data_IF_132095206899
#
_entry.id   IF_132095206899
#
_cell.length_a   1.000
_cell.length_b   1.000
_cell.length_c   1.000
_cell.angle_alpha   90.00
_cell.angle_beta   90.00
_cell.angle_gamma   90.00
#
_symmetry.space_group_name_H-M   'P 1'
#
loop_
_entity.id
_entity.type
_entity.pdbx_description
1 polymer ?
#
# COMPACT_ATOMS: atom_id res chain seq x y z
N UNK A 1 22.63 7.04 7.06
CA UNK A 1 21.16 7.91 6.60
C UNK A 1 20.98 8.83 7.29
N UNK A 2 20.93 10.26 6.45
CA UNK A 2 20.83 11.48 7.40
C UNK A 2 19.35 11.75 7.25
N UNK A 3 18.83 12.70 8.69
CA UNK A 3 17.54 12.89 8.52
C UNK A 3 17.16 14.09 7.57
N UNK A 4 16.49 13.89 6.88
CA UNK A 4 15.83 15.30 6.45
C UNK A 4 15.44 15.96 6.73
N UNK A 5 15.01 17.54 6.73
CA UNK A 5 14.25 18.57 7.29
C UNK A 5 12.67 18.44 6.72
N UNK A 6 11.97 18.65 7.96
CA UNK A 6 10.54 18.31 7.74
C UNK A 6 9.83 19.15 6.42
N UNK A 7 9.91 20.07 5.93
CA UNK A 7 9.78 20.83 5.66
C UNK A 7 10.11 20.41 3.51
N UNK A 8 11.09 19.65 3.48
CA UNK A 8 11.79 19.26 2.42
C UNK A 8 11.15 17.60 1.87
N UNK A 9 10.64 17.02 3.02
CA UNK A 9 9.92 15.72 2.99
C UNK A 9 8.67 16.58 2.30
N UNK A 10 7.80 17.09 3.28
CA UNK A 10 6.70 17.48 2.99
C UNK A 10 6.57 18.15 1.65
N UNK A 11 7.35 18.82 1.13
CA UNK A 11 7.33 19.35 0.10
C UNK A 11 7.14 18.47 -1.05
N UNK A 12 8.23 16.96 -1.02
CA UNK A 12 7.94 15.83 -1.54
C UNK A 12 6.64 15.40 -1.59
N UNK A 13 6.64 15.06 -0.85
CA UNK A 13 5.48 14.30 -0.64
C UNK A 13 4.20 14.97 -0.73
N UNK A 14 3.46 16.47 -1.19
CA UNK A 14 2.48 17.23 -1.66
C UNK A 14 2.77 17.32 -3.14
N UNK A 15 4.10 17.41 -3.39
CA UNK A 15 4.68 17.23 -5.46
C UNK A 15 4.27 15.03 -5.35
N UNK A 16 4.28 14.66 -5.20
CA UNK A 16 4.50 13.13 -5.15
C UNK A 16 2.72 12.76 -5.53
N UNK A 17 2.11 13.28 -4.22
CA UNK A 17 0.78 13.24 -3.98
C UNK A 17 -0.24 14.10 -5.25
N UNK A 18 0.72 15.06 -6.38
CA UNK A 18 -0.22 15.52 -7.50
C UNK A 18 -0.25 14.32 -8.80
N UNK A 19 0.52 12.95 -8.44
CA UNK A 19 0.15 11.82 -9.29
C UNK A 19 -1.28 11.26 -9.45
N UNK A 20 -2.13 11.23 -8.29
CA UNK A 20 -3.01 10.83 -7.85
C UNK A 20 -3.55 10.80 -6.19
N UNK A 21 -4.59 9.88 -6.20
CA UNK A 21 -5.28 9.73 -5.29
C UNK A 21 -4.88 8.52 -4.49
N UNK A 22 -3.79 7.73 -4.65
CA UNK A 22 -3.32 6.50 -4.39
C UNK A 22 -1.86 7.33 -3.74
N UNK A 23 -1.32 8.46 -4.23
CA UNK A 23 0.04 9.14 -4.13
C UNK A 23 -0.23 10.05 -3.08
N UNK A 24 -1.60 10.66 -2.71
CA UNK A 24 -1.63 11.46 -1.50
C UNK A 24 -1.33 10.90 -0.12
N UNK A 25 -0.44 11.48 0.69
CA UNK A 25 -0.39 11.78 1.89
C UNK A 25 -0.39 13.04 2.37
N UNK A 26 -1.20 12.57 3.85
CA UNK A 26 -1.43 14.44 4.22
C UNK A 26 -0.31 14.41 4.97
N UNK A 27 0.06 16.03 5.08
CA UNK A 27 1.38 16.25 6.18
C UNK A 27 1.13 17.27 7.18
N UNK A 28 -0.15 17.90 6.37
CA UNK A 28 -0.92 19.12 7.72
C UNK A 28 -2.35 18.55 8.04
N UNK A 29 -2.99 19.21 9.20
CA UNK A 29 -4.18 19.21 10.09
C UNK A 29 -4.03 17.97 10.68
N UNK A 30 -2.94 16.62 10.26
CA UNK A 30 -3.23 15.19 10.80
C UNK A 30 -3.19 15.01 12.43
N UNK A 31 -4.35 15.35 12.94
CA UNK A 31 -4.03 15.56 13.81
C UNK A 31 -5.42 15.24 15.24
N UNK A 32 -6.46 16.17 14.52
CA UNK A 32 -8.15 15.91 14.60
C UNK A 32 -8.53 15.00 15.60
N UNK A 33 -9.12 14.59 15.99
CA UNK A 33 -10.34 13.78 16.61
C UNK A 33 -10.70 12.94 15.70
N UNK A 34 -10.52 12.83 14.38
CA UNK A 34 -11.24 11.99 13.18
C UNK A 34 -10.01 11.06 12.80
N UNK A 35 -8.36 11.60 13.56
CA UNK A 35 -7.30 10.58 12.86
C UNK A 35 -7.12 9.84 13.53
N UNK A 36 -6.72 8.56 13.64
CA UNK A 36 -6.59 6.91 14.56
C UNK A 36 -5.16 6.67 13.96
N UNK A 37 -4.45 5.68 14.52
CA UNK A 37 -2.88 5.09 14.26
C UNK A 37 -3.57 4.05 13.10
N UNK A 38 -2.96 4.08 11.68
CA UNK A 38 -2.67 2.85 10.92
C UNK A 38 -2.49 1.27 11.50
N UNK A 39 -3.70 0.81 11.21
CA UNK A 39 -3.81 -0.90 11.51
C UNK A 39 -4.10 -1.01 13.04
N UNK A 40 -3.89 0.05 14.10
CA UNK A 40 -4.16 -0.05 15.55
C UNK A 40 -5.36 -0.61 16.08
N UNK A 41 -6.77 -0.83 15.06
CA UNK A 41 -8.05 -0.47 15.61
C UNK A 41 -8.60 -1.63 14.80
N UNK A 42 -8.72 -2.65 14.92
CA UNK A 42 -9.22 -4.32 14.69
C UNK A 42 -11.01 -3.94 13.93
N UNK A 43 -11.26 -3.13 15.06
CA UNK A 43 -13.37 -3.10 14.87
C UNK A 43 -13.58 -2.09 13.86
N UNK A 44 -12.45 -1.50 13.83
CA UNK A 44 -12.88 -0.14 12.74
C UNK A 44 -12.02 -0.72 11.33
N UNK A 45 -11.00 -1.78 11.14
CA UNK A 45 -11.00 -2.39 9.94
C UNK A 45 -12.01 -3.46 10.00
N UNK A 46 -12.78 -3.86 10.65
CA UNK A 46 -13.88 -4.50 10.40
C UNK A 46 -15.23 -4.14 9.99
N UNK A 47 -15.17 -2.88 10.60
CA UNK A 47 -16.46 -1.55 9.88
C UNK A 47 -15.71 -1.77 8.67
N UNK A 48 -15.04 -1.24 8.23
CA UNK A 48 -14.08 -0.70 6.55
C UNK A 48 -14.53 -1.86 6.12
N UNK A 49 -14.36 -2.93 5.90
CA UNK A 49 -14.21 -4.44 5.29
C UNK A 49 -16.20 -4.53 5.03
N UNK A 50 -16.73 -4.53 6.33
CA UNK A 50 -18.54 -4.28 6.09
C UNK A 50 -18.72 -3.34 4.91
N UNK A 51 -18.16 -2.06 5.07
CA UNK A 51 -18.57 -0.74 4.02
C UNK A 51 -18.25 -1.29 3.05
N UNK A 52 -16.67 -1.45 2.66
CA UNK A 52 -16.10 -2.08 1.29
C UNK A 52 -17.16 -3.35 0.36
N UNK A 53 -17.23 -4.79 1.45
CA UNK A 53 -18.08 -5.58 0.90
C UNK A 53 -19.48 -4.91 0.06
N UNK A 54 -20.08 -3.93 1.07
CA UNK A 54 -21.30 -3.12 0.76
C UNK A 54 -21.19 -2.45 -0.90
N UNK A 55 -20.11 -1.56 -0.90
CA UNK A 55 -19.92 -1.16 -2.45
C UNK A 55 -19.00 -1.93 -3.56
N UNK A 56 -18.89 -3.17 -2.82
CA UNK A 56 -18.96 -4.17 -3.98
C UNK A 56 -19.72 -4.80 -4.33
N UNK A 57 -20.69 -4.92 -3.61
CA UNK A 57 -22.17 -5.97 -3.68
C UNK A 57 -22.08 -7.13 -3.27
N UNK A 58 -21.09 -7.52 -2.76
CA UNK A 58 -20.62 -9.11 -2.54
C UNK A 58 -21.03 -9.36 -0.88
N UNK A 59 -21.72 -10.42 -0.75
CA UNK A 59 -21.53 -10.91 0.57
C UNK A 59 -20.32 -12.17 0.96
N UNK A 60 -19.35 -12.00 0.42
CA UNK A 60 -18.08 -12.51 0.76
C UNK A 60 -16.97 -11.73 1.22
N UNK A 61 -17.33 -11.78 2.90
CA UNK A 61 -16.01 -10.88 3.90
C UNK A 61 -14.65 -10.79 3.39
N UNK A 62 -14.35 -12.17 2.86
CA UNK A 62 -13.08 -12.84 2.14
C UNK A 62 -12.64 -11.78 1.00
N UNK A 63 -13.51 -11.62 -0.06
CA UNK A 63 -13.12 -10.82 -1.18
C UNK A 63 -12.98 -9.26 -0.78
N UNK A 64 -13.91 -8.85 -0.21
CA UNK A 64 -13.93 -7.41 0.48
C UNK A 64 -12.99 -7.53 1.04
N UNK A 65 -12.47 -7.98 2.15
CA UNK A 65 -11.08 -8.08 3.03
C UNK A 65 -9.73 -8.19 1.99
N UNK A 66 -9.33 -9.15 0.94
CA UNK A 66 -8.01 -9.30 0.33
C UNK A 66 -8.35 -8.18 -0.65
N UNK A 67 -9.62 -7.15 -1.16
CA UNK A 67 -9.32 -6.05 -1.86
C UNK A 67 -9.27 -5.00 -1.30
N UNK A 68 -9.62 -5.05 -0.25
CA UNK A 68 -9.39 -3.79 0.54
C UNK A 68 -8.06 -3.68 1.49
N UNK A 69 -7.15 -4.80 1.39
CA UNK A 69 -5.86 -4.64 1.83
C UNK A 69 -5.06 -4.52 0.71
N UNK A 70 -5.18 -5.15 -0.50
CA UNK A 70 -4.53 -4.65 -1.89
C UNK A 70 -4.88 -3.21 -2.04
N UNK A 71 -5.93 -2.35 -1.65
CA UNK A 71 -6.25 -1.09 -1.91
C UNK A 71 -5.29 -0.19 -0.84
N UNK A 72 -5.50 -0.55 0.38
CA UNK A 72 -4.85 0.11 1.53
C UNK A 72 -2.85 -0.27 1.33
N UNK A 73 -2.54 -1.17 0.58
CA UNK A 73 -1.12 -1.34 0.56
C UNK A 73 -0.56 -0.60 -0.55
N UNK A 74 -1.64 -1.05 -1.03
CA UNK A 74 -1.30 0.91 -2.83
C UNK A 74 -0.96 2.14 -2.42
N UNK A 75 -2.06 2.60 -2.04
CA UNK A 75 -1.81 3.64 -0.87
C UNK A 75 -0.43 3.65 0.58
N UNK A 76 -0.05 2.86 1.02
CA UNK A 76 1.00 2.65 1.18
C UNK A 76 2.29 2.65 -0.21
N UNK A 77 2.29 1.94 -0.98
CA UNK A 77 3.22 1.74 -1.82
C UNK A 77 3.31 3.00 -2.49
N UNK A 78 2.40 3.93 -3.03
CA UNK A 78 2.50 4.93 -3.88
C UNK A 78 3.59 6.32 -3.31
N UNK A 79 2.93 6.82 -2.36
CA UNK A 79 4.09 7.89 -1.64
C UNK A 79 5.09 7.44 -1.70
N UNK A 80 5.67 6.17 -1.17
CA UNK A 80 6.81 5.99 -0.39
C UNK A 80 7.91 5.45 -1.56
N UNK A 81 7.35 4.85 -2.82
CA UNK A 81 8.25 4.74 -3.65
C UNK A 81 8.34 5.79 -4.64
N UNK A 82 7.06 6.61 -4.54
CA UNK A 82 7.64 8.21 -5.80
C UNK A 82 8.29 8.93 -4.99
N UNK A 83 8.72 9.03 -3.65
CA UNK A 83 9.02 9.80 -3.17
C UNK A 83 10.82 9.35 -3.08
N UNK A 84 10.98 8.29 -2.71
CA UNK A 84 11.73 7.69 -2.53
C UNK A 84 13.06 7.58 -3.68
N UNK A 85 12.37 7.41 -4.92
CA UNK A 85 12.71 7.53 -6.46
C UNK A 85 13.40 8.98 -6.57
N UNK A 86 12.53 10.14 -5.61
CA UNK A 86 13.58 11.65 -5.46
C UNK A 86 14.39 11.77 -4.70
N UNK A 87 15.31 10.98 -4.16
CA UNK A 87 16.04 10.60 -2.98
C UNK A 87 15.36 10.73 -1.36
N UNK A 88 13.66 10.54 -0.83
CA UNK A 88 13.58 10.76 0.11
C UNK A 88 12.90 9.35 0.34
N UNK A 89 13.01 9.27 1.39
CA UNK A 89 12.26 7.68 1.92
C UNK A 89 11.32 8.52 3.22
N UNK A 90 9.92 8.67 3.09
CA UNK A 90 9.23 8.81 4.14
C UNK A 90 9.71 8.26 5.55
N UNK A 91 9.08 8.61 6.78
CA UNK A 91 9.22 8.00 7.72
C UNK A 91 7.35 7.92 8.25
N UNK A 92 7.04 6.40 8.06
CA UNK A 92 5.32 6.32 8.44
C UNK A 92 5.51 5.40 9.56
N UNK A 93 6.48 6.02 10.99
CA UNK A 93 6.09 5.43 12.20
C UNK A 93 4.48 5.92 12.99
N UNK A 94 4.42 6.84 12.31
CA UNK A 94 3.50 8.07 13.06
C UNK A 94 1.92 8.07 11.92
N UNK A 95 2.04 6.64 11.26
CA UNK A 95 1.02 7.14 9.61
C UNK A 95 -0.24 7.11 10.90
N UNK A 96 -1.11 7.85 10.21
CA UNK A 96 -2.45 7.91 10.51
C UNK A 96 -3.18 7.49 9.48
N UNK A 97 -4.66 7.31 9.77
CA UNK A 97 -5.92 7.28 8.78
C UNK A 97 -6.71 8.32 9.19
N UNK A 98 -7.98 8.90 8.17
CA UNK A 98 -9.14 9.01 8.93
C UNK A 98 -9.72 8.67 7.77
N UNK A 99 -11.08 7.98 8.26
CA UNK A 99 -12.30 7.49 7.44
C UNK A 99 -13.73 7.51 7.92
N UNK A 100 -14.49 7.68 7.30
CA UNK A 100 -15.99 7.52 7.81
C UNK A 100 -16.96 6.61 6.85
N UNK A 101 -18.23 5.66 7.28
CA UNK A 101 -18.80 4.93 6.24
C UNK A 101 -19.06 5.43 5.21
N UNK A 102 -19.18 5.00 3.79
CA UNK A 102 -19.38 5.64 2.90
C UNK A 102 -18.11 6.61 2.37
N UNK A 103 -17.11 6.36 2.47
CA UNK A 103 -16.02 7.81 2.33
C UNK A 103 -14.90 7.37 1.85
N UNK A 104 -14.38 7.96 1.44
CA UNK A 104 -13.03 7.55 1.29
C UNK A 104 -11.76 7.24 2.31
N UNK A 105 -10.84 6.94 2.42
CA UNK A 105 -9.55 6.13 3.32
C UNK A 105 -8.65 7.49 2.97
N UNK A 106 -8.14 8.07 3.61
CA UNK A 106 -7.27 9.31 3.32
C UNK A 106 -6.57 9.03 4.49
N UNK A 107 -5.08 8.80 4.18
CA UNK A 107 -3.68 8.55 5.32
C UNK A 107 -2.76 10.14 5.09
N UNK A 108 -2.29 10.30 6.54
CA UNK A 108 -1.19 11.21 7.00
C UNK A 108 -0.38 10.83 7.70
N UNK A 109 0.36 11.51 7.95
CA UNK A 109 1.57 11.77 9.11
C UNK A 109 1.85 13.49 9.95
N UNK A 110 1.50 13.19 11.12
CA UNK A 110 1.91 14.57 11.71
C UNK A 110 2.54 15.23 11.88
N UNK A 111 4.18 14.69 12.02
CA UNK A 111 4.66 15.11 11.56
C UNK A 111 5.84 14.77 10.04
N UNK A 112 5.85 15.65 9.45
CA UNK A 112 6.44 15.08 7.61
C UNK A 112 8.43 14.81 8.18
N UNK A 113 8.65 13.80 8.26
CA UNK A 113 10.03 13.28 8.57
C UNK A 113 10.50 12.09 7.83
N UNK A 114 11.67 12.05 7.63
CA UNK A 114 12.41 10.86 6.95
C UNK A 114 13.79 10.86 7.02
N UNK A 115 14.23 10.10 5.39
CA UNK A 115 15.92 9.90 5.65
C UNK A 115 16.33 10.13 4.19
N UNK A 116 17.19 10.71 3.95
CA UNK A 116 17.98 10.90 2.65
C UNK A 116 18.53 9.44 2.38
N UNK A 117 18.37 9.37 1.25
CA UNK A 117 18.86 7.79 0.29
C UNK A 117 19.20 8.09 -1.21
N UNK A 118 20.63 7.41 -1.09
CA UNK A 118 21.14 7.86 -2.54
C UNK A 118 21.28 6.36 -3.57
N UNK A 119 21.16 5.08 -2.66
CA UNK A 119 21.38 4.13 -3.53
C UNK A 119 19.86 3.44 -3.52
N UNK A 120 19.26 2.81 -4.70
CA UNK A 120 18.22 2.15 -4.32
C UNK A 120 18.22 1.08 -3.42
N UNK A 121 19.36 0.35 -3.29
CA UNK A 121 19.34 -0.69 -2.01
C UNK A 121 19.18 0.15 -1.09
N UNK A 122 19.89 0.71 -0.16
CA UNK A 122 19.52 1.62 0.32
C UNK A 122 18.28 1.76 1.03
N UNK A 123 17.39 2.83 -0.25
CA UNK A 123 16.13 2.78 0.13
C UNK A 123 15.44 1.90 0.13
N UNK A 124 15.44 1.01 -0.70
CA UNK A 124 14.72 -0.79 -0.58
C UNK A 124 14.74 -0.95 1.50
N UNK A 125 15.68 -0.93 1.81
CA UNK A 125 15.87 -1.55 2.72
C UNK A 125 15.49 -0.88 3.87
N UNK A 126 15.21 0.34 3.91
CA UNK A 126 14.55 1.46 4.92
C UNK A 126 12.93 1.20 4.47
N UNK A 127 12.85 1.39 2.86
CA UNK A 127 11.78 0.67 2.82
C UNK A 127 11.19 -0.56 2.97
N UNK A 128 11.50 -1.19 3.29
CA UNK A 128 11.32 -3.31 3.50
C UNK A 128 11.10 -2.70 5.28
N UNK A 129 11.59 -1.89 6.26
CA UNK A 129 11.59 -1.81 7.40
C UNK A 129 10.10 -1.00 8.20
N UNK A 130 10.17 0.14 7.66
CA UNK A 130 8.73 0.79 7.63
C UNK A 130 7.85 0.86 6.88
N UNK A 131 7.72 0.04 5.65
CA UNK A 131 6.08 -0.52 5.10
C UNK A 131 5.77 -1.72 5.00
N UNK A 132 6.92 -2.86 4.98
CA UNK A 132 6.46 -4.24 5.09
C UNK A 132 6.56 -4.68 6.80
N UNK A 133 7.42 -4.60 7.23
CA UNK A 133 7.48 -4.76 8.51
C UNK A 133 6.47 -3.91 9.49
N UNK A 134 6.67 -2.20 9.39
CA UNK A 134 5.85 -1.44 10.17
C UNK A 134 4.67 -1.07 9.68
N UNK A 135 4.12 -1.90 8.86
CA UNK A 135 2.74 -1.17 8.44
C UNK A 135 1.82 -2.74 7.52
N UNK A 136 2.83 -3.23 6.81
CA UNK A 136 1.77 -4.30 6.06
C UNK A 136 1.59 -5.67 6.81
N UNK A 137 2.88 -5.74 7.65
CA UNK A 137 2.68 -7.13 8.71
C UNK A 137 1.34 -7.16 9.77
N UNK A 138 1.53 -5.87 10.23
CA UNK A 138 0.56 -5.42 11.67
C UNK A 138 -0.98 -5.47 10.72
N UNK A 139 -1.14 -5.12 9.84
CA UNK A 139 -2.22 -4.63 8.72
C UNK A 139 -2.87 -6.34 8.46
N UNK A 140 -1.92 -7.31 8.37
CA UNK A 140 -2.13 -8.53 7.98
C UNK A 140 -2.76 -9.20 9.24
N UNK A 141 -1.86 -9.02 10.45
CA UNK A 141 -2.39 -10.02 11.49
C UNK A 141 -3.53 -9.26 12.20
N UNK A 142 -3.81 -8.04 12.17
CA UNK A 142 -5.17 -7.18 12.37
C UNK A 142 -6.25 -7.68 11.99
N UNK A 143 -5.98 -7.78 10.44
CA UNK A 143 -7.22 -8.25 9.94
C UNK A 143 -7.26 -9.70 9.88
N UNK A 144 -6.13 -10.49 10.33
CA UNK A 144 -6.46 -12.07 10.42
C UNK A 144 -7.13 -12.56 11.54
N UNK A 145 -7.36 -11.41 12.41
CA UNK A 145 -8.18 -11.14 13.69
C UNK A 145 -9.60 -11.25 13.24
N UNK A 146 -10.47 -11.28 12.64
CA UNK A 146 -11.46 -11.19 11.40
C UNK A 146 -12.09 -12.27 10.41
N UNK A 147 -10.93 -12.58 9.49
CA UNK A 147 -10.99 -12.94 8.32
C UNK A 147 -9.78 -13.69 8.13
N UNK A 148 -9.63 -14.96 7.73
CA UNK A 148 -8.37 -15.94 7.41
C UNK A 148 -8.47 -15.74 5.87
N UNK A 149 -7.32 -15.23 5.36
CA UNK A 149 -6.49 -14.97 3.81
C UNK A 149 -5.27 -15.23 3.93
N UNK A 150 -5.21 -16.13 3.09
CA UNK A 150 -4.02 -16.78 2.68
C UNK A 150 -2.22 -16.14 2.76
N UNK A 151 -1.87 -16.60 3.06
CA UNK A 151 -0.28 -15.59 2.86
C UNK A 151 0.60 -15.14 1.60
N UNK A 152 -0.09 -16.01 0.91
CA UNK A 152 0.38 -16.09 -0.87
C UNK A 152 -0.36 -14.87 -1.12
N UNK A 153 -1.82 -14.72 -0.52
CA UNK A 153 -2.79 -14.13 -1.34
C UNK A 153 -2.64 -12.27 -0.61
N UNK A 154 -2.38 -12.31 0.15
CA UNK A 154 -2.05 -11.29 1.30
C UNK A 154 -0.43 -10.75 0.12
N UNK A 155 0.70 -11.35 0.20
CA UNK A 155 1.61 -10.87 -0.27
C UNK A 155 1.61 -10.97 -2.10
N UNK A 156 0.75 -11.65 -2.42
CA UNK A 156 0.68 -11.48 -4.23
C UNK A 156 -0.46 -10.27 -4.09
N UNK A 157 -0.76 -9.53 -3.06
CA UNK A 157 -1.78 -8.61 -3.25
C UNK A 157 -0.85 -7.24 -3.20
N UNK A 158 -0.03 -7.65 -1.81
CA UNK A 158 1.14 -6.43 -1.89
C UNK A 158 1.80 -6.27 -2.95
N UNK A 159 2.98 -7.29 -3.49
CA UNK A 159 3.56 -7.19 -4.89
C UNK A 159 3.15 -6.63 -6.01
N UNK A 160 1.65 -7.13 -6.23
CA UNK A 160 0.89 -5.94 -7.39
C UNK A 160 0.46 -5.12 -7.38
N UNK A 161 -0.09 -4.62 -5.76
CA UNK A 161 -0.05 -3.26 -5.13
C UNK A 161 0.99 -2.47 -5.92
N UNK A 162 2.39 -2.62 -5.69
CA UNK A 162 3.68 -2.50 -5.42
C UNK A 162 4.16 -2.34 -7.17
N UNK A 163 3.98 -3.21 -8.17
CA UNK A 163 4.07 -3.06 -9.25
C UNK A 163 3.27 -2.34 -9.88
N UNK A 164 1.99 -2.16 -9.36
CA UNK A 164 0.41 -1.17 -9.63
C UNK A 164 1.30 0.55 -10.02
N UNK A 165 2.41 0.36 -9.16
CA UNK A 165 2.91 1.98 -8.84
C UNK A 165 3.49 2.49 -10.29
N UNK A 166 3.88 1.41 -11.09
CA UNK A 166 4.33 1.48 -12.33
C UNK A 166 3.78 1.86 -13.62
N UNK A 167 2.23 1.69 -13.16
CA UNK A 167 0.88 2.63 -14.58
C UNK A 167 1.63 3.85 -14.06
N UNK A 168 1.83 5.18 -13.33
CA UNK A 168 1.50 6.08 -13.69
C UNK A 168 3.29 6.30 -14.38
N UNK A 169 3.28 7.39 -15.29
CA UNK A 169 4.66 7.68 -15.83
C UNK A 169 5.69 8.23 -14.73
N UNK A 170 7.28 7.86 -14.22
CA UNK A 170 8.05 8.10 -13.37
C UNK A 170 9.41 7.83 -13.95
N UNK A 171 10.56 7.73 -13.17
CA UNK A 171 11.90 7.44 -13.58
C UNK A 171 12.18 6.24 -13.66
N UNK A 172 13.56 5.75 -14.24
CA UNK A 172 14.24 4.62 -14.38
C UNK A 172 14.34 4.31 -12.75
N UNK A 173 14.87 5.03 -11.60
CA UNK A 173 15.10 5.02 -10.24
C UNK A 173 14.02 3.98 -9.86
N UNK A 174 12.81 4.80 -10.40
CA UNK A 174 11.19 4.45 -9.41
C UNK A 174 11.43 3.05 -9.78
N UNK A 175 11.27 2.42 -11.15
CA UNK A 175 11.44 1.00 -11.95
C UNK A 175 12.62 0.25 -11.07
N UNK A 176 13.29 0.68 -11.11
CA UNK A 176 14.96 -0.26 -10.30
C UNK A 176 14.07 -0.68 -9.05
N UNK A 177 14.03 0.21 -7.96
CA UNK A 177 13.51 0.53 -7.13
C UNK A 177 11.78 -1.04 -6.23
N UNK A 178 11.24 -0.35 -7.62
CA UNK A 178 10.19 -1.62 -7.45
C UNK A 178 10.81 -2.93 -7.95
N UNK A 179 11.63 -2.88 -8.31
CA UNK A 179 12.15 -4.32 -8.74
C UNK A 179 12.91 -4.70 -7.38
N UNK A 180 13.57 -3.99 -7.05
CA UNK A 180 14.72 -3.91 -6.21
C UNK A 180 13.81 -5.14 -5.02
N UNK A 181 12.37 -4.13 -4.06
CA UNK A 181 11.52 -4.49 -3.29
C UNK A 181 11.06 -5.80 -3.67
N UNK A 182 10.91 -5.86 -4.97
CA UNK A 182 9.95 -7.26 -5.63
C UNK A 182 10.76 -8.36 -5.28
N UNK A 183 12.00 -8.18 -5.63
CA UNK A 183 13.64 -9.13 -5.01
C UNK A 183 13.08 -9.72 -3.53
N UNK A 184 12.47 -9.17 -2.72
CA UNK A 184 12.92 -9.35 -1.39
C UNK A 184 11.67 -10.17 -0.95
N UNK A 185 12.35 -10.92 0.37
CA UNK A 185 10.89 -11.56 1.01
C UNK A 185 10.46 -10.21 2.06
N UNK A 186 8.65 -10.22 2.35
CA UNK A 186 8.07 -11.77 1.94
C UNK A 186 7.39 -11.32 0.36
N UNK A 187 8.09 -10.46 -0.66
CA UNK A 187 7.26 -9.93 -1.87
C UNK A 187 8.05 -11.32 -3.07
N UNK A 188 9.26 -11.50 -2.51
CA UNK A 188 9.89 -12.70 -3.64
C UNK A 188 8.98 -13.96 -4.25
N UNK A 189 9.22 -13.98 -5.32
CA UNK A 189 8.01 -14.74 -5.97
C UNK A 189 6.87 -14.36 -6.26
N UNK A 190 6.19 -13.62 -5.39
CA UNK A 190 4.88 -13.32 -5.32
C UNK A 190 4.40 -13.25 -6.61
N UNK A 191 5.27 -12.89 -7.89
CA UNK A 191 4.68 -12.22 -9.01
C UNK A 191 5.69 -13.22 -10.11
N UNK A 192 5.42 -13.55 -11.75
CA UNK A 192 6.09 -13.68 -12.35
C UNK A 192 7.11 -13.06 -13.19
N UNK A 193 7.68 -13.03 -13.63
CA UNK A 193 8.54 -12.03 -15.17
C UNK A 193 7.62 -11.00 -15.58
N UNK A 194 6.55 -11.08 -15.93
CA UNK A 194 5.71 -10.31 -16.20
C UNK A 194 4.82 -9.80 -15.56
N UNK A 195 5.06 -9.80 -14.27
CA UNK A 195 4.32 -9.47 -13.28
C UNK A 195 2.72 -9.79 -12.91
N UNK A 196 2.77 -11.00 -12.99
CA UNK A 196 1.61 -12.17 -13.06
C UNK A 196 1.53 -12.35 -11.89
N UNK A 197 0.39 -12.80 -10.86
CA UNK A 197 0.45 -12.86 -9.56
C UNK A 197 0.52 -14.35 -9.74
N UNK A 198 1.57 -14.92 -8.68
CA UNK A 198 0.94 -16.85 -8.30
C UNK A 198 -0.14 -17.15 -7.51
N UNK A 199 -0.93 -15.97 -6.72
CA UNK A 199 -2.24 -15.85 -6.29
C UNK A 199 -2.98 -15.33 -6.41
N UNK A 200 -4.28 -15.73 -6.30
CA UNK A 200 -5.88 -15.15 -6.68
C UNK A 200 -6.13 -13.95 -5.78
N UNK A 201 -6.14 -12.95 -6.53
CA UNK A 201 -6.71 -11.62 -5.46
C UNK A 201 -8.40 -11.62 -5.10
N UNK A 202 -9.07 -12.97 -5.94
CA UNK A 202 -10.50 -13.06 -5.36
C UNK A 202 -11.23 -11.69 -6.08
N UNK A 203 -10.89 -11.05 -7.14
CA UNK A 203 -11.55 -10.16 -7.72
C UNK A 203 -12.60 -10.67 -8.76
N UNK A 204 -12.18 -11.55 -9.16
CA UNK A 204 -13.03 -12.30 -10.00
C UNK A 204 -14.47 -12.71 -9.34
N UNK A 205 -14.36 -12.78 -8.41
CA UNK A 205 -15.89 -12.79 -7.29
C UNK A 205 -16.66 -11.51 -7.21
N UNK A 206 -16.43 -10.69 -7.36
CA UNK A 206 -17.43 -9.11 -7.24
C UNK A 206 -18.21 -9.78 -8.39
N UNK A 207 -19.43 -9.29 -7.86
CA UNK A 207 -20.77 -9.43 -9.01
C UNK A 207 -19.91 -8.03 -10.08
N UNK A 208 -20.81 -9.00 -11.11
CA UNK A 208 -20.06 -7.49 -12.43
C UNK A 208 -18.12 -7.35 -12.69
N UNK A 209 -17.61 -7.85 -12.00
CA UNK A 209 -16.20 -8.30 -11.64
C UNK A 209 -15.39 -9.04 -12.92
N UNK A 210 -14.45 -8.45 -13.31
CA UNK A 210 -13.42 -9.42 -14.24
C UNK A 210 -12.28 -10.12 -13.62
N UNK A 211 -11.69 -10.37 -14.37
CA UNK A 211 -10.74 -10.78 -14.45
C UNK A 211 -9.70 -9.93 -14.12
N UNK A 212 -8.51 -9.37 -13.08
CA UNK A 212 -7.44 -8.41 -12.62
C UNK A 212 -6.55 -8.42 -13.84
N UNK A 213 -5.70 -7.31 -14.27
CA UNK A 213 -4.71 -7.35 -15.38
C UNK A 213 -3.71 -8.25 -14.92
N UNK A 214 -3.47 -8.59 -13.77
CA UNK A 214 -2.32 -9.86 -13.22
C UNK A 214 -2.60 -11.11 -12.80
N UNK A 215 -4.02 -11.37 -13.35
CA UNK A 215 -4.18 -12.55 -12.73
C UNK A 215 -3.73 -13.70 -12.54
N UNK A 216 -3.55 -14.64 -12.09
CA UNK A 216 -3.16 -16.18 -12.19
C UNK A 216 -3.35 -17.07 -12.56
N UNK A 217 -4.79 -16.71 -12.75
CA UNK A 217 -6.03 -17.87 -13.55
C UNK A 217 -6.29 -17.54 -14.96
N UNK A 218 -5.98 -16.20 -15.49
CA UNK A 218 -5.47 -15.87 -16.82
C UNK A 218 -4.28 -17.28 -17.12
N UNK A 219 -4.69 -18.51 -17.64
CA UNK A 219 -3.53 -19.51 -18.61
C UNK A 219 -3.50 -18.59 -19.72
N UNK A 220 -2.34 -18.81 -19.79
CA UNK A 220 -1.95 -17.54 -20.95
C UNK A 220 -2.47 -17.72 -22.75
N UNK A 221 -3.10 -16.88 -23.36
CA UNK A 221 -3.44 -16.55 -24.45
C UNK A 221 -1.88 -16.02 -25.46
#
# INVERSE_FOLDING_TARGET
MDVVGGGEVARVLREVGRLGPYFELLVDDVGGGAWRPFSGDVERLRELTRDHAVRLGTGERRVAASLLFQGLAARLWSPVVASSAAGIVPDLRELRWSWAPGEAITLGVPEACGWRVEEVGEAASVIQAVVVDGLLRPLQAAMSEFVRLADGLVWGNAASALAGTLRVPGSPVRVALVRELLGREPLAGALDDRFVRRSCCLYYRVPGGGMCGDCGLLTGS
#
